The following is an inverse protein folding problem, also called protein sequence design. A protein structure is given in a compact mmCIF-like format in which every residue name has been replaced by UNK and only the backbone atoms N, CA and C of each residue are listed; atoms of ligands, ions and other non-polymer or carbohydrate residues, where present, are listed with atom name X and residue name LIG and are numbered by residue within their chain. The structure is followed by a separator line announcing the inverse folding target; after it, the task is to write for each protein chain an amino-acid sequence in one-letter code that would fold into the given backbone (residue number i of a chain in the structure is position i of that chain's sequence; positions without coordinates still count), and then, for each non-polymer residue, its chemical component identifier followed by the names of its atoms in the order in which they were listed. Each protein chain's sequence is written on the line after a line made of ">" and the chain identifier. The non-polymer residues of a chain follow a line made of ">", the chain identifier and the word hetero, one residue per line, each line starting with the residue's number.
data_IF_218798919199
#
_entry.id   IF_218798919199
#
_cell.length_a   1.000
_cell.length_b   1.000
_cell.length_c   1.000
_cell.angle_alpha   90.00
_cell.angle_beta   90.00
_cell.angle_gamma   90.00
#
_symmetry.space_group_name_H-M   'P 1'
#
loop_
_entity.id
_entity.type
_entity.pdbx_description
1 polymer ?
#
# COMPACT_ATOMS: atom_id res chain seq x y z
N UNK A 1 -0.94 13.72 5.25
CA UNK A 1 -1.88 12.57 4.72
C UNK A 1 -3.08 12.60 4.67
N UNK A 2 -3.74 12.17 3.26
CA UNK A 2 -5.49 12.06 3.55
C UNK A 2 -5.82 10.95 4.62
N UNK A 3 -6.86 10.73 5.21
CA UNK A 3 -7.63 9.92 6.05
C UNK A 3 -8.44 8.93 5.21
N UNK A 4 -8.28 9.06 3.60
CA UNK A 4 -9.16 8.16 2.86
C UNK A 4 -8.68 7.67 1.87
N UNK A 5 -8.48 6.50 1.02
CA UNK A 5 -8.38 6.78 -0.53
C UNK A 5 -9.82 5.93 -1.22
N UNK A 6 -10.15 6.21 -2.38
CA UNK A 6 -10.58 4.98 -3.11
C UNK A 6 -10.20 4.33 -3.98
N UNK A 7 -10.43 2.95 -4.07
CA UNK A 7 -9.10 1.74 -4.39
C UNK A 7 -10.62 0.93 -5.62
N UNK A 8 -10.62 1.05 -6.62
CA UNK A 8 -11.30 0.60 -7.60
C UNK A 8 -13.22 1.07 -6.87
N UNK A 9 -13.21 1.80 -6.38
CA UNK A 9 -14.51 2.67 -6.02
C UNK A 9 -14.96 1.86 -4.50
N UNK A 10 -13.92 1.23 -3.71
CA UNK A 10 -14.00 0.88 -2.55
C UNK A 10 -13.39 2.31 -1.82
N UNK A 11 -13.65 2.45 -0.70
CA UNK A 11 -12.94 3.84 0.29
C UNK A 11 -12.77 2.89 1.53
N UNK A 12 -11.19 2.99 1.56
CA UNK A 12 -10.37 2.51 2.73
C UNK A 12 -9.93 3.86 3.42
N UNK A 13 -10.25 3.28 4.74
CA UNK A 13 -9.88 4.65 5.72
C UNK A 13 -8.05 4.42 5.84
N UNK A 14 -7.10 5.45 6.42
CA UNK A 14 -5.86 5.38 5.87
C UNK A 14 -5.52 5.85 8.24
N UNK A 15 -4.74 5.47 8.67
CA UNK A 15 -4.42 5.93 9.90
C UNK A 15 -3.07 5.64 10.23
N UNK A 16 -2.71 6.50 11.31
CA UNK A 16 -1.33 6.15 11.46
C UNK A 16 -1.33 6.00 12.89
N UNK A 17 -0.80 4.66 13.61
CA UNK A 17 -0.61 4.15 14.64
C UNK A 17 1.04 3.98 14.67
N UNK A 18 0.30 3.21 16.71
CA UNK A 18 1.99 3.05 17.31
C UNK A 18 1.82 1.61 17.52
N UNK A 19 3.43 1.12 17.18
CA UNK A 19 3.52 -0.10 17.44
C UNK A 19 2.93 -1.15 18.56
N UNK A 20 2.99 -0.28 19.77
CA UNK A 20 2.76 -0.40 21.28
C UNK A 20 1.19 -0.92 21.32
N UNK A 21 0.19 -0.72 21.09
CA UNK A 21 -1.04 -0.94 20.67
C UNK A 21 -1.65 -1.36 19.92
N UNK A 22 -0.93 -1.29 18.21
CA UNK A 22 -0.93 -2.58 17.46
C UNK A 22 -0.55 -3.44 17.48
N UNK A 23 -0.99 -4.56 17.64
CA UNK A 23 -0.33 -5.68 17.48
C UNK A 23 0.24 -6.11 15.79
N UNK A 24 -0.54 -6.23 14.76
CA UNK A 24 -0.50 -6.24 13.46
C UNK A 24 1.14 -5.64 13.38
N UNK A 25 1.55 -4.19 13.71
CA UNK A 25 2.37 -3.57 13.44
C UNK A 25 4.01 -3.86 13.86
N UNK A 26 3.96 -5.21 14.74
CA UNK A 26 4.94 -6.12 14.92
C UNK A 26 5.89 -6.47 14.23
N UNK A 27 7.12 -5.90 13.72
CA UNK A 27 8.18 -6.20 13.04
C UNK A 27 7.98 -5.55 11.05
N UNK A 28 6.63 -4.82 11.39
CA UNK A 28 5.84 -4.26 10.29
C UNK A 28 6.31 -2.35 10.01
N UNK A 29 5.87 -1.85 8.95
CA UNK A 29 6.39 -0.56 8.28
C UNK A 29 4.69 0.19 8.57
N UNK A 30 3.76 -0.85 8.27
CA UNK A 30 2.59 -0.60 7.69
C UNK A 30 1.89 -1.95 7.56
N UNK A 31 0.55 -1.78 7.19
CA UNK A 31 -0.34 -2.73 6.86
C UNK A 31 -1.39 -2.66 6.13
N UNK A 32 -2.14 -3.23 5.19
CA UNK A 32 -3.45 -3.08 4.60
C UNK A 32 -4.25 -4.44 5.17
N UNK A 33 -5.32 -3.83 5.70
CA UNK A 33 -6.48 -5.03 5.83
C UNK A 33 -7.72 -4.92 5.10
N UNK A 34 -8.02 -5.92 3.98
CA UNK A 34 -8.68 -5.52 2.91
C UNK A 34 -10.22 -5.97 3.41
N UNK A 35 -10.36 -6.43 4.42
CA UNK A 35 -11.77 -7.24 4.98
C UNK A 35 -12.28 -5.43 5.82
N UNK A 36 -11.52 -5.01 6.68
CA UNK A 36 -12.17 -3.86 7.74
C UNK A 36 -12.02 -2.37 6.32
N UNK A 37 -11.16 -2.62 5.36
CA UNK A 37 -11.17 -1.67 4.78
C UNK A 37 -10.07 -0.13 4.98
N UNK A 38 -9.22 -0.60 6.14
CA UNK A 38 -8.23 -0.35 6.15
C UNK A 38 -7.17 -0.05 6.11
N UNK A 39 -5.81 0.55 5.92
CA UNK A 39 -4.61 1.15 6.19
C UNK A 39 -4.50 1.47 7.26
N UNK A 40 -2.84 1.62 7.76
CA UNK A 40 -2.65 1.64 8.51
C UNK A 40 -0.93 1.46 8.29
N UNK A 41 -0.24 2.93 8.88
CA UNK A 41 0.91 3.38 9.13
C UNK A 41 1.87 3.97 10.20
N UNK A 42 2.77 2.77 10.50
CA UNK A 42 3.54 3.00 11.93
C UNK A 42 3.96 4.01 11.98
N UNK A 43 4.03 4.64 12.98
CA UNK A 43 5.12 6.13 13.67
C UNK A 43 5.62 6.06 13.88
N UNK A 44 6.14 4.99 15.03
CA UNK A 44 6.98 4.80 16.05
C UNK A 44 7.96 4.73 15.74
N UNK A 45 8.87 4.73 15.24
CA UNK A 45 9.99 4.88 14.66
C UNK A 45 11.44 5.16 15.92
N UNK A 46 12.31 4.45 16.09
CA UNK A 46 13.35 4.99 17.09
C UNK A 46 14.01 6.34 16.69
N UNK A 47 13.93 6.47 15.26
CA UNK A 47 13.99 7.77 14.71
C UNK A 47 12.75 8.76 14.39
N UNK A 48 13.10 10.17 13.93
CA UNK A 48 11.78 10.78 13.70
C UNK A 48 11.94 10.26 11.98
N UNK A 49 10.77 10.11 11.79
CA UNK A 49 10.68 9.22 10.19
C UNK A 49 10.18 10.29 9.49
N UNK A 50 11.20 10.47 7.70
CA UNK A 50 10.73 11.31 6.96
C UNK A 50 9.09 11.02 6.57
N UNK A 51 8.30 12.30 5.83
CA UNK A 51 7.43 12.21 5.01
C UNK A 51 7.34 11.48 3.87
N UNK A 52 8.57 11.65 3.26
CA UNK A 52 8.72 10.21 2.06
C UNK A 52 8.57 9.15 2.37
N UNK A 53 9.61 8.19 3.35
CA UNK A 53 9.03 7.02 4.11
C UNK A 53 7.48 7.00 3.96
N UNK A 54 6.70 7.36 5.07
CA UNK A 54 5.85 7.84 5.40
C UNK A 54 4.83 7.08 4.16
N UNK A 55 5.28 8.24 3.18
CA UNK A 55 4.25 8.23 2.07
C UNK A 55 4.83 6.79 1.19
N UNK A 56 6.02 6.29 1.18
CA UNK A 56 6.80 5.09 0.66
C UNK A 56 5.96 3.82 0.81
N UNK A 57 5.59 3.65 2.27
CA UNK A 57 4.87 2.75 3.38
C UNK A 57 3.32 3.01 2.37
N UNK A 58 3.00 4.08 2.66
CA UNK A 58 1.44 4.53 2.30
C UNK A 58 1.22 3.89 0.41
N UNK A 59 2.37 4.33 -0.51
CA UNK A 59 1.80 3.57 -1.56
C UNK A 59 2.08 2.06 -1.43
N UNK A 60 3.39 1.52 -0.80
CA UNK A 60 2.49 0.05 -0.81
C UNK A 60 1.84 -0.93 0.00
N UNK A 61 1.10 -0.13 0.86
CA UNK A 61 -0.37 -0.33 1.14
C UNK A 61 -1.50 -0.50 0.30
N UNK A 62 -1.39 0.87 -0.22
CA UNK A 62 -2.45 0.89 -1.22
C UNK A 62 -2.63 -0.06 -2.21
N UNK A 63 -1.28 -0.32 -2.95
CA UNK A 63 -1.12 -1.57 -3.73
C UNK A 63 -1.65 -2.94 -3.04
N UNK A 64 -1.54 -3.29 -2.71
CA UNK A 64 -2.12 -4.14 -1.33
C UNK A 64 -3.56 -4.03 -2.00
N UNK A 65 -4.01 -3.16 -1.68
CA UNK A 65 -5.41 -3.07 -1.42
C UNK A 65 -5.78 -2.78 -3.11
N UNK A 66 -4.81 -2.90 -3.77
CA UNK A 66 -5.72 -3.11 -5.50
C UNK A 66 -5.41 -4.12 -5.90
N UNK A 67 -4.79 -4.77 -5.80
CA UNK A 67 -4.38 -6.54 -5.67
C UNK A 67 -5.64 -6.95 -5.16
N UNK A 68 -6.28 -6.99 -4.03
CA UNK A 68 -7.58 -7.36 -3.18
C UNK A 68 -8.93 -7.05 -3.78
N UNK A 69 -9.01 -5.97 -4.13
CA UNK A 69 -9.96 -4.97 -4.72
C UNK A 69 -10.25 -5.36 -6.03
N UNK A 70 -9.19 -5.90 -6.73
CA UNK A 70 -9.20 -6.20 -8.08
C UNK A 70 -9.36 -7.85 -8.81
N UNK A 71 -9.17 -8.03 -7.51
CA UNK A 71 -9.39 -10.27 -6.81
C UNK A 71 -7.91 -10.74 -7.47
N UNK A 72 -7.69 -9.83 -7.88
CA UNK A 72 -5.77 -10.78 -8.53
C UNK A 72 -5.23 -11.36 -6.56
N UNK A 73 -5.34 -11.04 -5.89
CA UNK A 73 -5.06 -11.33 -4.11
C UNK A 73 -5.32 -12.88 -4.56
N UNK A 74 -6.82 -13.36 -4.78
CA UNK A 74 -7.23 -14.73 -4.64
C UNK A 74 -6.95 -15.03 -5.89
N UNK A 75 -6.91 -14.30 -7.15
CA UNK A 75 -7.09 -15.28 -8.18
C UNK A 75 -5.54 -15.96 -8.76
N UNK A 76 -4.60 -15.19 -8.15
CA UNK A 76 -3.41 -15.44 -8.60
C UNK A 76 -2.57 -16.23 -7.81
N UNK A 77 -2.75 -16.78 -6.89
CA UNK A 77 -2.72 -18.30 -6.48
C UNK A 77 -2.67 -19.14 -7.22
N UNK A 78 -3.11 -19.27 -8.36
CA UNK A 78 -2.78 -20.16 -9.42
C UNK A 78 -1.80 -20.38 -10.17
N UNK A 79 -0.48 -18.82 -10.11
CA UNK A 79 0.12 -18.57 -10.86
C UNK A 79 1.00 -17.87 -9.92
N UNK A 80 1.64 -18.64 -9.14
CA UNK A 80 2.69 -18.25 -7.64
C UNK A 80 2.59 -17.32 -6.62
N UNK A 81 1.18 -16.89 -6.82
CA UNK A 81 0.63 -15.78 -6.05
C UNK A 81 1.48 -14.55 -6.05
N UNK A 82 1.28 -14.47 -7.29
CA UNK A 82 2.55 -12.66 -7.17
C UNK A 82 1.81 -11.73 -7.01
N UNK A 83 0.66 -11.67 -7.21
CA UNK A 83 -0.07 -10.83 -6.61
C UNK A 83 -0.19 -10.11 -5.24
N UNK A 84 0.45 -11.40 -4.59
CA UNK A 84 0.42 -11.23 -3.02
C UNK A 84 2.13 -11.53 -2.36
N UNK A 85 3.05 -11.30 -3.62
CA UNK A 85 4.76 -11.56 -3.89
C UNK A 85 4.58 -10.05 -3.14
N UNK A 86 5.87 -9.80 -1.99
CA UNK A 86 5.78 -8.53 -1.66
C UNK A 86 6.93 -7.67 -2.62
N UNK A 87 7.96 -8.60 -3.10
CA UNK A 87 8.61 -7.96 -4.46
C UNK A 87 8.11 -7.00 -5.35
N UNK A 88 6.91 -7.99 -6.02
CA UNK A 88 5.63 -7.08 -7.28
C UNK A 88 4.47 -6.02 -6.27
N UNK A 89 5.02 -6.07 -5.05
CA UNK A 89 3.88 -5.30 -4.19
C UNK A 89 5.02 -3.43 -3.88
N UNK A 90 6.03 -3.88 -3.92
CA UNK A 90 7.01 -2.93 -3.60
C UNK A 90 7.31 -2.62 -5.26
N UNK A 91 7.82 -2.72 -6.00
CA UNK A 91 8.22 -2.71 -7.21
C UNK A 91 6.87 -1.63 -8.16
N UNK A 92 5.84 -2.00 -7.64
CA UNK A 92 4.46 -0.86 -8.12
C UNK A 92 4.49 0.33 -7.60
N UNK A 93 4.80 -0.40 -6.38
CA UNK A 93 5.07 1.14 -5.10
C UNK A 93 6.01 2.26 -5.39
N UNK A 94 7.31 1.55 -6.00
CA UNK A 94 8.42 2.34 -6.28
C UNK A 94 8.46 2.95 -7.78
N UNK A 95 7.90 2.24 -8.51
CA UNK A 95 8.30 2.49 -10.22
C UNK A 95 6.72 3.14 -10.51
N UNK A 96 5.78 3.29 -9.50
CA UNK A 96 4.21 3.34 -10.16
C UNK A 96 4.07 5.23 -10.47
N UNK A 97 4.78 5.76 -9.72
CA UNK A 97 5.04 7.63 -10.13
C UNK A 97 6.22 7.99 -11.60
N UNK A 98 6.69 7.02 -11.72
CA UNK A 98 7.46 7.02 -12.97
C UNK A 98 6.65 6.08 -14.00
N UNK A 99 5.92 5.19 -14.05
CA UNK A 99 5.56 4.75 -15.44
C UNK A 99 4.03 5.35 -15.33
N UNK A 100 3.61 6.19 -14.56
CA UNK A 100 2.62 7.71 -14.81
C UNK A 100 2.95 8.95 -15.31
N UNK A 101 4.57 8.96 -14.99
CA UNK A 101 5.47 10.26 -15.68
C UNK A 101 5.31 9.92 -16.81
N UNK A 102 5.84 8.18 -17.57
CA UNK A 102 6.38 7.96 -18.61
C UNK A 102 5.21 8.29 -19.79
N UNK A 103 3.57 7.47 -19.21
CA UNK A 103 2.61 7.47 -19.88
C UNK A 103 2.17 9.21 -19.87
N UNK A 104 2.58 10.02 -19.36
CA UNK A 104 2.12 11.27 -19.43
C UNK A 104 2.93 12.10 -20.29
N UNK A 105 4.58 11.88 -20.38
CA UNK A 105 5.24 12.14 -21.28
C UNK A 105 5.20 11.47 -22.63
N UNK A 106 4.72 10.67 -22.78
CA UNK A 106 4.05 9.72 -24.20
C UNK A 106 2.69 10.23 -24.95
N UNK A 107 1.94 11.00 -23.74
CA UNK A 107 0.81 11.30 -24.45
C UNK A 107 -0.64 10.81 -24.14
N UNK A 108 0.11 9.11 -23.34
CA UNK A 108 -0.82 8.68 -23.29
C UNK A 108 -1.70 8.21 -21.86
N UNK A 109 -1.58 9.46 -21.09
CA UNK A 109 -2.92 9.93 -19.92
C UNK A 109 -2.73 11.26 -20.09
#
# INVERSE_FOLDING_TARGET
>A
MKNQVSILGTIYRIEQRNSKNDKELDGLSGYCNPHTKLIVIRTDYEFEPDISMLREVLRHEIVHAFFYESGLWDSSDSTSAWATNEEMVDWIAIQGLKLYKAWEEAGAV
#
